data_IF_575929513195
#
_entry.id   IF_575929513195
#
_cell.length_a   1.000
_cell.length_b   1.000
_cell.length_c   1.000
_cell.angle_alpha   90.00
_cell.angle_beta   90.00
_cell.angle_gamma   90.00
#
_symmetry.space_group_name_H-M   'P 1'
#
loop_
_entity.id
_entity.type
_entity.pdbx_description
1 polymer ?
#
# COMPACT_ATOMS: atom_id res chain seq x y z
N UNK A 1 0.31 -18.29 -3.81
CA UNK A 1 -0.19 -17.04 -3.60
C UNK A 1 0.33 -16.22 -4.94
N UNK A 2 -0.18 -15.01 -5.35
CA UNK A 2 0.83 -14.13 -5.60
C UNK A 2 2.05 -13.57 -5.01
N UNK A 3 1.77 -13.49 -3.61
CA UNK A 3 3.32 -13.32 -2.91
C UNK A 3 4.15 -14.68 -3.28
N UNK A 4 4.07 -15.58 -2.46
CA UNK A 4 4.74 -16.79 -2.74
C UNK A 4 5.40 -17.19 -4.08
N UNK A 5 4.61 -17.15 -5.08
CA UNK A 5 4.69 -16.94 -6.59
C UNK A 5 6.21 -16.18 -6.92
N UNK A 6 6.17 -14.88 -6.75
CA UNK A 6 6.96 -13.87 -6.62
C UNK A 6 8.17 -14.19 -6.06
N UNK A 7 8.51 -14.84 -5.15
CA UNK A 7 9.68 -15.25 -4.25
C UNK A 7 10.74 -15.87 -5.11
N UNK A 8 9.71 -17.11 -6.04
CA UNK A 8 10.49 -17.64 -7.06
C UNK A 8 11.35 -16.90 -8.39
N UNK A 9 10.68 -16.15 -8.33
CA UNK A 9 11.33 -15.08 -9.52
C UNK A 9 12.53 -15.26 -9.35
N UNK A 10 13.87 -14.70 -10.24
CA UNK A 10 14.96 -14.62 -10.42
C UNK A 10 15.06 -12.93 -10.65
N UNK A 11 14.06 -12.01 -11.68
CA UNK A 11 13.97 -10.78 -11.45
C UNK A 11 13.20 -9.78 -10.18
N UNK A 12 14.18 -8.72 -9.76
CA UNK A 12 12.76 -7.64 -9.02
C UNK A 12 11.60 -7.50 -8.78
N UNK A 13 10.94 -7.67 -8.10
CA UNK A 13 9.22 -7.66 -7.87
C UNK A 13 8.69 -6.47 -6.76
N UNK A 14 8.20 -5.72 -6.81
CA UNK A 14 7.54 -4.65 -6.34
C UNK A 14 6.23 -5.06 -6.28
N UNK A 15 5.55 -5.59 -5.10
CA UNK A 15 4.07 -5.49 -5.25
C UNK A 15 3.59 -3.98 -4.16
N UNK A 16 2.41 -3.94 -4.64
CA UNK A 16 1.84 -2.56 -4.17
C UNK A 16 0.21 -2.72 -3.90
N UNK A 17 -0.71 -3.03 -2.33
CA UNK A 17 -1.98 -3.32 -2.93
C UNK A 17 -2.45 -1.77 -1.97
N UNK A 18 -3.18 -1.35 -2.71
CA UNK A 18 -4.43 -0.24 -2.32
C UNK A 18 -5.89 -0.60 -2.83
N UNK A 19 -6.81 0.23 -2.33
CA UNK A 19 -7.93 0.27 -3.10
C UNK A 19 -7.97 1.89 -4.15
N UNK A 20 -9.04 1.89 -5.05
CA UNK A 20 -8.86 3.24 -6.02
C UNK A 20 -9.84 4.28 -4.85
N UNK A 21 -10.65 3.81 -4.19
CA UNK A 21 -11.35 5.08 -3.56
C UNK A 21 -11.93 4.32 -2.08
N UNK A 22 -12.02 5.09 -1.48
CA UNK A 22 -12.67 4.95 -0.50
C UNK A 22 -14.81 4.83 -0.27
N UNK A 23 -15.50 3.70 -0.21
CA UNK A 23 -16.81 3.57 -0.41
C UNK A 23 -17.52 3.34 0.60
N UNK A 24 -17.95 4.18 1.86
CA UNK A 24 -18.10 3.89 3.15
C UNK A 24 -19.93 3.41 2.90
N UNK A 25 -19.93 1.89 3.45
CA UNK A 25 -21.33 1.08 3.38
C UNK A 25 -22.39 2.67 3.98
N UNK A 26 -22.08 3.10 5.15
CA UNK A 26 -22.91 3.83 5.59
C UNK A 26 -23.38 4.73 4.71
N UNK A 27 -22.85 5.61 3.17
CA UNK A 27 -23.41 6.61 2.50
C UNK A 27 -23.35 5.78 1.15
N UNK A 28 -22.77 4.78 0.97
CA UNK A 28 -22.81 3.99 -0.44
C UNK A 28 -22.36 4.86 -1.77
N UNK A 29 -21.40 6.03 -1.28
CA UNK A 29 -20.81 6.69 -2.64
C UNK A 29 -20.07 6.82 -2.23
N UNK A 30 -18.74 7.18 -3.39
CA UNK A 30 -16.92 7.41 -3.02
C UNK A 30 -17.10 8.22 -2.59
N UNK A 31 -15.72 8.51 -1.63
CA UNK A 31 -15.50 9.53 -0.57
C UNK A 31 -14.36 10.12 -1.22
N UNK A 32 -13.71 11.33 -0.88
CA UNK A 32 -12.11 11.69 -0.76
C UNK A 32 -11.37 11.36 0.26
N UNK A 33 -11.94 10.46 1.23
CA UNK A 33 -11.08 10.22 2.51
C UNK A 33 -9.73 9.37 1.66
N UNK A 34 -8.54 9.85 2.33
CA UNK A 34 -7.18 8.28 2.07
C UNK A 34 -7.92 6.91 2.40
N UNK A 35 -7.05 6.90 1.20
CA UNK A 35 -7.30 5.11 1.48
C UNK A 35 -5.82 4.59 1.65
N UNK A 36 -5.46 3.05 2.56
CA UNK A 36 -4.21 2.67 3.35
C UNK A 36 -4.19 1.58 2.03
N UNK A 37 -2.37 1.84 2.11
CA UNK A 37 -1.56 1.07 0.85
C UNK A 37 -0.60 0.63 1.66
N UNK A 38 -0.04 -0.45 1.16
CA UNK A 38 1.21 -1.20 1.58
C UNK A 38 2.22 -1.16 0.11
N UNK A 39 3.34 -1.43 0.80
CA UNK A 39 4.28 -1.45 -0.63
C UNK A 39 5.32 -2.57 0.14
N UNK A 40 5.47 -3.87 -0.71
CA UNK A 40 6.60 -4.88 -0.47
C UNK A 40 7.39 -4.89 -1.47
N UNK A 41 8.47 -5.51 -0.91
CA UNK A 41 9.60 -5.68 -2.37
C UNK A 41 10.58 -7.07 -1.18
N UNK A 42 11.31 -8.10 -1.72
CA UNK A 42 12.58 -8.75 -1.31
C UNK A 42 13.43 -8.00 -0.54
N UNK A 43 13.40 -7.82 0.42
CA UNK A 43 14.68 -7.16 1.48
C UNK A 43 14.27 -5.94 1.97
N UNK A 44 12.65 -5.35 1.90
CA UNK A 44 12.15 -4.23 2.65
C UNK A 44 12.86 -4.33 4.04
N UNK A 45 12.53 -3.00 4.48
CA UNK A 45 13.08 -2.81 6.01
C UNK A 45 11.53 -2.43 6.59
N UNK A 46 10.48 -3.50 7.30
CA UNK A 46 9.05 -2.99 7.81
C UNK A 46 9.17 -1.73 9.06
N UNK A 47 8.41 -1.53 8.83
CA UNK A 47 7.97 -0.31 9.84
C UNK A 47 6.94 -0.63 11.25
N UNK A 48 6.76 -0.75 12.21
CA UNK A 48 6.20 -1.35 13.46
C UNK A 48 4.49 -1.55 12.94
N UNK A 49 4.00 -1.27 11.80
CA UNK A 49 2.07 -1.51 11.64
C UNK A 49 2.51 -2.54 10.97
N UNK A 50 1.33 -3.57 12.17
CA UNK A 50 1.30 -5.02 11.98
C UNK A 50 0.05 -5.33 11.22
N UNK A 51 -0.70 -4.23 10.82
CA UNK A 51 -2.57 -4.34 10.73
C UNK A 51 -2.86 -3.80 9.52
N UNK A 52 -3.34 -4.79 8.19
CA UNK A 52 -4.03 -3.59 7.14
C UNK A 52 -5.38 -3.52 7.30
N UNK A 53 -4.95 -1.69 7.75
CA UNK A 53 -6.60 -1.17 8.08
C UNK A 53 -6.64 0.38 8.03
N UNK A 54 -7.62 0.85 7.94
CA UNK A 54 -7.70 2.41 7.88
C UNK A 54 -7.16 3.37 8.64
N UNK A 55 -6.78 2.67 9.93
CA UNK A 55 -6.50 3.24 11.47
C UNK A 55 -4.97 2.80 11.26
N UNK A 56 -4.89 1.91 11.32
CA UNK A 56 -3.08 1.40 11.54
C UNK A 56 -2.20 2.10 10.32
N UNK A 57 -2.76 2.04 8.99
CA UNK A 57 -1.91 2.60 8.08
C UNK A 57 -1.69 4.24 7.96
N UNK A 58 -2.40 5.16 9.45
CA UNK A 58 -2.01 6.01 9.64
C UNK A 58 -0.17 6.27 10.59
N UNK A 59 0.16 5.48 11.29
CA UNK A 59 0.63 5.16 11.52
C UNK A 59 2.25 4.59 11.11
N UNK A 60 1.70 4.18 9.64
CA UNK A 60 2.77 4.02 8.57
C UNK A 60 3.96 4.69 8.33
N UNK A 61 4.85 4.37 7.98
CA UNK A 61 6.47 5.12 7.87
C UNK A 61 6.07 6.38 6.29
N UNK A 62 5.26 5.75 5.66
CA UNK A 62 5.28 6.65 4.26
C UNK A 62 4.48 7.52 4.62
N UNK A 63 3.81 8.29 5.30
CA UNK A 63 2.49 8.99 5.72
C UNK A 63 1.68 8.76 4.65
N UNK A 64 1.22 10.17 4.86
CA UNK A 64 0.12 10.41 3.61
C UNK A 64 0.73 10.69 2.05
N UNK A 65 0.42 10.07 1.25
CA UNK A 65 0.65 10.38 -0.45
C UNK A 65 -0.09 10.68 -1.05
N UNK A 66 -0.01 11.83 -1.92
CA UNK A 66 -1.00 12.64 -2.40
C UNK A 66 -0.96 12.26 -4.25
N UNK A 67 -1.83 13.14 -5.23
CA UNK A 67 -1.44 12.70 -6.45
C UNK A 67 -0.64 11.36 -7.11
N UNK A 68 0.80 11.85 -7.66
CA UNK A 68 1.88 11.03 -7.74
C UNK A 68 2.96 10.18 -7.30
N UNK A 69 2.63 11.25 -6.11
CA UNK A 69 3.81 10.80 -4.64
C UNK A 69 3.94 9.13 -4.47
N UNK A 70 2.99 8.39 -4.18
CA UNK A 70 3.05 6.89 -4.77
C UNK A 70 3.85 6.06 -5.91
N UNK A 71 3.12 6.73 -6.68
CA UNK A 71 3.99 5.95 -7.86
C UNK A 71 5.68 6.44 -7.90
N UNK A 72 6.23 7.70 -7.50
CA UNK A 72 7.27 8.09 -7.41
C UNK A 72 8.04 7.19 -6.18
N UNK A 73 7.70 7.10 -5.00
CA UNK A 73 7.79 6.46 -4.14
C UNK A 73 7.86 4.71 -4.68
N UNK A 74 7.30 4.24 -5.70
CA UNK A 74 7.35 2.71 -6.27
C UNK A 74 8.50 2.97 -6.81
N UNK A 75 8.39 3.66 -7.88
CA UNK A 75 9.66 3.65 -9.06
C UNK A 75 10.94 4.67 -8.50
N UNK A 76 11.28 4.75 -7.26
CA UNK A 76 12.35 5.83 -6.88
C UNK A 76 13.34 4.81 -6.11
N UNK A 77 13.82 3.24 -6.61
CA UNK A 77 14.10 2.65 -5.91
C UNK A 77 15.12 1.83 -7.23
#
# INVERSE_FOLDING_TARGET
TIYEETLTWDVPVTITILPDHPTPCAIRTHTRDAIPFLIWHKGIEPDSVQTYDEFAAREGSFGLRKENELMKTIFSK
#
